data_IF_674306967810
#
_entry.id   IF_674306967810
#
_cell.length_a   1.000
_cell.length_b   1.000
_cell.length_c   1.000
_cell.angle_alpha   90.00
_cell.angle_beta   90.00
_cell.angle_gamma   90.00
#
_symmetry.space_group_name_H-M   'P 1'
#
loop_
_entity.id
_entity.type
_entity.pdbx_description
1 polymer ?
#
# COMPACT_ATOMS: atom_id res chain seq x y z
N UNK A 1 -14.63 35.73 -6.60
CA UNK A 1 -13.65 34.97 -6.09
C UNK A 1 -12.61 35.73 -4.73
N UNK A 2 -12.53 34.43 -3.59
CA UNK A 2 -12.12 34.98 -2.78
C UNK A 2 -10.41 34.93 -2.49
N UNK A 3 -9.68 36.20 -2.50
CA UNK A 3 -8.34 36.06 -2.50
C UNK A 3 -7.55 35.06 -1.19
N UNK A 4 -6.36 34.22 -1.18
CA UNK A 4 -6.58 33.53 0.18
C UNK A 4 -4.87 34.00 0.04
N UNK A 5 -4.47 34.44 -0.37
CA UNK A 5 -3.45 34.58 0.03
C UNK A 5 -2.45 35.45 -1.01
N UNK A 6 -1.34 36.41 -0.53
CA UNK A 6 -0.30 37.27 -1.03
C UNK A 6 1.01 37.03 -1.29
N UNK A 7 1.61 36.97 -2.30
CA UNK A 7 3.01 36.20 -2.65
C UNK A 7 3.86 37.73 -3.42
N UNK A 8 5.29 37.24 -3.52
CA UNK A 8 6.26 38.05 -4.05
C UNK A 8 7.34 37.16 -4.92
N UNK A 9 6.93 37.31 -6.27
CA UNK A 9 7.67 36.73 -7.00
C UNK A 9 9.10 37.12 -7.29
N UNK A 10 10.37 36.31 -6.98
CA UNK A 10 11.73 36.66 -7.55
C UNK A 10 12.45 35.66 -8.06
N UNK A 11 12.79 36.01 -9.03
CA UNK A 11 13.36 34.45 -10.52
C UNK A 11 13.14 33.89 -10.37
N UNK A 12 11.84 33.82 -10.79
CA UNK A 12 10.50 32.77 -11.12
C UNK A 12 10.12 31.99 -10.36
N UNK A 13 10.30 32.53 -8.85
CA UNK A 13 9.90 31.98 -7.64
C UNK A 13 8.92 32.90 -6.88
N UNK A 14 7.71 32.22 -6.47
CA UNK A 14 6.76 32.84 -5.57
C UNK A 14 6.63 32.56 -4.20
N UNK A 15 7.22 33.56 -3.82
CA UNK A 15 7.85 33.57 -1.99
C UNK A 15 6.49 34.17 -1.10
N UNK A 16 5.32 32.86 -0.67
CA UNK A 16 4.15 33.46 0.22
C UNK A 16 4.53 34.25 1.24
N UNK A 17 4.40 35.49 1.44
CA UNK A 17 4.58 36.49 2.95
C UNK A 17 3.15 35.60 3.57
N UNK A 18 3.93 34.94 4.70
CA UNK A 18 2.74 34.00 5.24
C UNK A 18 3.38 34.90 6.87
N UNK A 19 2.41 36.31 6.83
CA UNK A 19 2.35 37.00 8.55
C UNK A 19 2.17 36.25 9.59
N UNK A 20 1.55 34.96 10.17
CA UNK A 20 1.07 35.02 11.17
C UNK A 20 1.28 32.87 10.32
N UNK A 21 1.81 31.86 11.44
CA UNK A 21 1.45 30.50 10.41
C UNK A 21 0.09 30.30 10.32
N UNK A 22 -0.69 31.08 9.40
CA UNK A 22 -1.81 30.67 9.07
C UNK A 22 -2.01 29.27 8.35
N UNK A 23 -2.48 28.34 9.16
CA UNK A 23 -2.88 27.32 9.18
C UNK A 23 -2.54 25.52 9.77
N UNK A 24 -2.17 26.03 11.19
CA UNK A 24 -2.48 25.22 12.59
C UNK A 24 -3.47 25.36 13.82
N UNK A 25 -4.55 26.14 12.77
CA UNK A 25 -6.10 26.46 13.59
C UNK A 25 -5.85 24.85 14.79
N UNK A 26 -5.30 24.58 15.81
CA UNK A 26 -5.35 23.61 16.90
C UNK A 26 -5.97 21.83 15.38
N UNK A 27 -5.29 21.53 15.14
CA UNK A 27 -6.23 19.98 13.87
C UNK A 27 -5.94 18.94 15.16
N UNK A 28 -7.20 18.81 14.84
CA UNK A 28 -7.11 17.17 15.76
C UNK A 28 -6.01 16.45 14.65
N UNK A 29 -5.47 15.48 15.57
CA UNK A 29 -4.62 14.32 15.48
C UNK A 29 -5.35 13.48 14.02
N UNK A 30 -6.47 13.47 14.04
CA UNK A 30 -7.39 12.51 12.87
C UNK A 30 -7.45 13.40 11.65
N UNK A 31 -7.30 14.94 11.71
CA UNK A 31 -7.62 15.57 10.78
C UNK A 31 -5.95 15.67 10.00
N UNK A 32 -5.04 16.07 11.14
CA UNK A 32 -3.90 16.15 10.30
C UNK A 32 -3.07 14.73 9.33
N UNK A 33 -3.29 13.99 10.48
CA UNK A 33 -3.21 12.37 9.99
C UNK A 33 -3.77 12.10 8.19
N UNK A 34 -5.80 12.68 8.12
CA UNK A 34 -6.22 12.81 6.69
C UNK A 34 -5.44 13.59 5.54
N UNK A 35 -5.57 15.22 6.38
CA UNK A 35 -4.42 15.99 5.26
C UNK A 35 -3.32 15.78 4.40
N UNK A 36 -2.58 14.88 5.36
CA UNK A 36 -0.97 14.62 5.19
C UNK A 36 -0.99 12.65 3.93
N UNK A 37 -2.45 12.51 3.87
CA UNK A 37 -2.42 11.28 2.66
C UNK A 37 -2.65 9.71 3.81
N UNK A 38 -3.28 10.08 5.53
CA UNK A 38 -2.80 9.05 5.77
C UNK A 38 -1.28 8.22 6.14
N UNK A 39 -0.42 9.10 6.82
CA UNK A 39 1.00 8.22 6.94
C UNK A 39 0.84 7.46 8.17
N UNK A 40 1.80 6.44 7.85
CA UNK A 40 1.95 5.54 9.00
C UNK A 40 2.43 6.32 10.37
N UNK A 41 2.00 5.49 11.64
CA UNK A 41 2.72 6.60 12.93
C UNK A 41 3.48 6.96 12.66
N UNK A 42 5.04 6.67 12.87
CA UNK A 42 6.11 6.62 13.17
C UNK A 42 6.66 7.75 12.03
N UNK A 43 5.47 7.75 10.49
CA UNK A 43 5.97 9.09 9.65
C UNK A 43 4.74 10.60 9.80
N UNK A 44 4.18 10.15 10.83
CA UNK A 44 3.65 11.22 10.82
C UNK A 44 3.85 11.68 12.10
N UNK A 45 4.29 10.96 13.04
CA UNK A 45 5.55 11.63 14.70
C UNK A 45 6.15 12.49 14.28
N UNK A 46 6.99 11.87 12.40
CA UNK A 46 8.17 12.67 11.90
C UNK A 46 7.95 13.88 11.51
N UNK A 47 6.97 13.84 10.55
CA UNK A 47 6.16 14.84 9.98
C UNK A 47 5.68 16.15 11.01
N UNK A 48 5.30 15.55 11.69
CA UNK A 48 4.28 16.53 12.77
C UNK A 48 5.07 16.59 14.34
N UNK A 49 6.04 16.73 14.97
CA UNK A 49 6.84 16.33 16.29
C UNK A 49 5.89 16.45 17.44
N UNK A 50 4.37 17.51 17.24
CA UNK A 50 3.49 17.68 18.07
C UNK A 50 2.83 16.40 18.80
N UNK A 51 2.92 15.24 17.40
CA UNK A 51 2.09 14.98 17.86
C UNK A 51 2.91 13.48 18.33
N UNK A 52 4.37 13.43 18.83
CA UNK A 52 4.77 12.35 19.14
C UNK A 52 4.41 11.90 20.42
N UNK A 53 3.37 12.27 21.08
CA UNK A 53 2.77 11.25 22.39
C UNK A 53 1.82 10.56 21.60
N UNK A 54 1.37 10.70 20.49
CA UNK A 54 0.11 10.18 19.90
C UNK A 54 0.66 8.25 19.77
N UNK A 55 -0.58 7.39 20.65
CA UNK A 55 0.04 5.75 20.31
C UNK A 55 -0.39 5.12 19.37
N UNK A 56 -2.25 5.62 19.02
CA UNK A 56 -2.64 4.88 18.22
C UNK A 56 -3.06 5.74 16.90
N UNK A 57 -3.33 5.14 15.54
CA UNK A 57 -4.52 6.30 14.64
C UNK A 57 -6.11 5.21 14.20
N UNK A 58 -5.98 5.93 13.57
CA UNK A 58 -7.80 4.96 13.80
C UNK A 58 -7.87 3.98 13.07
N UNK A 59 -8.07 2.56 13.43
CA UNK A 59 -8.26 1.07 12.81
C UNK A 59 -8.36 0.93 11.16
N UNK A 60 -9.53 1.76 10.54
CA UNK A 60 -9.30 1.68 9.42
C UNK A 60 -7.84 1.79 8.88
N UNK A 61 -6.99 2.95 9.01
CA UNK A 61 -5.97 3.33 8.43
C UNK A 61 -4.95 2.30 8.78
N UNK A 62 -4.66 1.36 10.02
CA UNK A 62 -3.97 0.70 10.37
C UNK A 62 -4.29 -1.08 9.69
N UNK A 63 -5.34 -1.44 9.16
CA UNK A 63 -5.81 -2.07 8.20
C UNK A 63 -5.63 -2.14 7.01
N UNK A 64 -6.13 -0.74 6.31
CA UNK A 64 -5.81 -0.17 5.54
C UNK A 64 -3.99 -0.72 4.73
N UNK A 65 -3.01 -0.44 5.56
CA UNK A 65 -1.96 -0.70 5.79
C UNK A 65 -1.51 -2.17 5.84
N UNK A 66 -2.51 -2.56 6.40
CA UNK A 66 -1.71 -4.10 7.08
C UNK A 66 -0.81 -4.63 5.82
N UNK A 67 0.41 -4.75 5.99
CA UNK A 67 0.97 -6.04 5.12
C UNK A 67 0.81 -7.32 5.33
N UNK A 68 0.41 -8.20 4.43
CA UNK A 68 -0.08 -9.65 4.68
C UNK A 68 0.96 -10.08 5.12
N UNK A 69 1.49 -10.58 6.18
CA UNK A 69 2.88 -11.28 7.05
C UNK A 69 3.34 -12.24 6.02
N UNK A 70 4.56 -12.68 6.20
CA UNK A 70 5.42 -13.47 5.40
C UNK A 70 4.48 -14.75 5.41
N UNK A 71 4.47 -15.60 4.49
CA UNK A 71 4.35 -16.51 4.24
C UNK A 71 5.81 -17.71 5.10
N UNK A 72 4.87 -18.51 6.07
CA UNK A 72 5.95 -19.66 6.76
C UNK A 72 6.92 -20.03 5.97
N UNK A 73 7.94 -20.22 6.27
CA UNK A 73 9.03 -20.78 5.46
C UNK A 73 8.85 -22.38 5.10
N UNK A 74 8.73 -22.54 4.10
CA UNK A 74 8.23 -23.68 3.75
C UNK A 74 8.37 -24.95 4.78
N UNK A 75 7.66 -25.27 5.63
CA UNK A 75 7.49 -26.81 6.15
C UNK A 75 8.05 -27.79 4.78
N UNK A 76 8.89 -29.06 5.15
CA UNK A 76 8.91 -29.75 4.27
C UNK A 76 7.73 -31.02 3.95
N UNK A 77 6.56 -30.11 3.11
CA UNK A 77 5.40 -30.73 3.08
C UNK A 77 5.36 -31.54 1.43
N UNK A 78 6.35 -31.96 1.21
CA UNK A 78 6.43 -32.17 -0.17
C UNK A 78 6.15 -34.16 0.07
N UNK A 79 5.33 -34.27 -1.08
CA UNK A 79 4.30 -35.43 -1.02
C UNK A 79 5.74 -36.77 -0.80
N UNK A 80 5.30 -38.02 0.20
CA UNK A 80 6.42 -39.22 0.10
C UNK A 80 6.19 -40.01 -1.13
N UNK A 81 4.92 -40.02 -1.64
CA UNK A 81 5.13 -41.43 -2.67
C UNK A 81 4.60 -40.46 -3.90
N UNK A 82 4.84 -40.49 -5.20
CA UNK A 82 4.05 -40.59 -6.21
C UNK A 82 2.44 -40.51 -6.12
N UNK A 83 2.11 -39.52 -6.78
CA UNK A 83 0.39 -39.51 -6.69
C UNK A 83 -0.22 -39.29 -5.38
N UNK A 84 0.29 -39.03 -4.16
CA UNK A 84 -0.05 -38.95 -2.99
C UNK A 84 -0.87 -37.50 -2.80
N UNK A 85 -0.17 -36.66 -3.81
CA UNK A 85 -0.38 -35.49 -4.03
C UNK A 85 -0.36 -34.95 -5.45
N UNK A 86 -1.29 -34.46 -5.91
CA UNK A 86 -1.18 -33.57 -7.10
C UNK A 86 -2.08 -32.12 -7.67
N UNK A 87 -1.15 -31.13 -8.10
CA UNK A 87 -1.94 -29.91 -8.00
C UNK A 87 -2.61 -30.13 -9.66
N UNK A 88 -3.75 -29.40 -9.93
CA UNK A 88 -4.58 -29.17 -10.66
C UNK A 88 -4.80 -27.72 -10.70
N UNK A 89 -4.36 -27.13 -11.88
CA UNK A 89 -4.75 -25.78 -12.31
C UNK A 89 -4.84 -25.61 -13.88
N UNK A 90 -5.80 -24.54 -14.36
CA UNK A 90 -6.54 -23.99 -15.24
C UNK A 90 -5.64 -22.97 -15.49
N UNK A 91 -4.93 -23.09 -16.74
CA UNK A 91 -4.06 -22.09 -17.19
C UNK A 91 -4.92 -21.38 -18.80
N UNK A 92 -4.80 -19.97 -18.78
CA UNK A 92 -5.56 -19.33 -20.12
C UNK A 92 -6.17 -18.06 -19.97
N UNK A 93 -6.98 -17.27 -20.92
CA UNK A 93 -6.24 -17.60 -22.09
C UNK A 93 -5.06 -17.14 -22.75
N UNK A 94 -4.18 -18.46 -23.30
CA UNK A 94 -2.84 -17.94 -23.43
C UNK A 94 -2.86 -17.39 -25.06
N UNK A 95 -1.68 -16.27 -25.56
CA UNK A 95 -1.61 -15.17 -26.32
C UNK A 95 -1.45 -16.23 -27.60
N UNK A 96 -0.54 -17.29 -27.50
CA UNK A 96 -0.25 -18.28 -28.61
C UNK A 96 -1.32 -19.25 -28.56
N UNK A 97 -1.98 -19.75 -29.54
CA UNK A 97 -3.06 -20.89 -29.62
C UNK A 97 -1.93 -22.16 -29.98
N UNK A 98 -2.01 -23.00 -29.19
CA UNK A 98 -1.93 -25.12 -29.62
C UNK A 98 -1.71 -24.87 -30.97
N UNK A 99 -1.23 -25.96 -31.02
CA UNK A 99 -1.30 -26.40 -32.63
C UNK A 99 -2.72 -26.59 -33.32
N UNK A 100 -3.58 -27.07 -32.27
CA UNK A 100 -5.12 -27.49 -32.20
C UNK A 100 -6.53 -26.49 -32.02
N UNK A 101 -5.11 -25.14 -32.01
CA UNK A 101 -6.05 -23.90 -32.07
C UNK A 101 -6.80 -23.98 -30.50
N UNK A 102 -6.20 -24.67 -29.25
CA UNK A 102 -6.88 -23.98 -27.64
C UNK A 102 -5.99 -23.00 -27.64
N UNK A 103 -6.55 -22.03 -26.52
CA UNK A 103 -6.34 -21.06 -25.69
C UNK A 103 -6.04 -21.83 -24.08
N UNK A 104 -6.69 -22.62 -23.77
CA UNK A 104 -6.72 -22.87 -22.27
C UNK A 104 -6.22 -24.38 -22.25
N UNK A 105 -5.62 -24.43 -21.03
CA UNK A 105 -4.44 -25.83 -20.38
C UNK A 105 -4.52 -26.37 -19.15
N UNK A 106 -5.03 -27.06 -19.33
CA UNK A 106 -5.48 -27.85 -18.00
C UNK A 106 -3.97 -28.74 -17.42
N UNK A 107 -3.10 -28.31 -16.26
CA UNK A 107 -1.82 -28.69 -15.86
C UNK A 107 -2.25 -29.69 -14.45
N UNK A 108 -1.41 -31.01 -14.64
CA UNK A 108 -1.68 -31.65 -13.23
C UNK A 108 -0.23 -31.97 -13.11
N UNK A 109 0.10 -31.19 -11.57
CA UNK A 109 1.57 -31.36 -11.13
C UNK A 109 1.58 -32.76 -9.98
N UNK A 110 2.13 -34.03 -9.97
CA UNK A 110 2.58 -34.82 -9.03
C UNK A 110 3.83 -33.80 -8.30
N UNK A 111 3.10 -33.50 -6.86
CA UNK A 111 4.06 -32.72 -5.58
C UNK A 111 5.52 -33.54 -5.02
N UNK A 112 5.38 -35.18 -5.55
CA UNK A 112 6.43 -36.14 -5.00
C UNK A 112 7.48 -35.99 -6.52
N UNK A 113 7.42 -35.94 -7.73
CA UNK A 113 7.93 -36.25 -8.59
C UNK A 113 8.46 -34.92 -9.54
#
# INVERSE_FOLDING_TARGET
>A
GRMIGTGCESHGLYHLRTSAPVGLVVDSPSLLHAQLGHPNLAKLQHLVPRLSKLSHLSESCQLGKHSRSSFSRSVPNRALSSFALVHSDIWGPSRVRSTLGFQYFVTFIDDYS
#
